data_IF_514838771765
#
_entry.id   IF_514838771765
#
_cell.length_a   1.000
_cell.length_b   1.000
_cell.length_c   1.000
_cell.angle_alpha   90.00
_cell.angle_beta   90.00
_cell.angle_gamma   90.00
#
_symmetry.space_group_name_H-M   'P 1'
#
loop_
_entity.id
_entity.type
_entity.pdbx_description
1 polymer ?
#
# COMPACT_ATOMS: atom_id res chain seq x y z
N UNK A 1 16.02 2.48 3.55
CA UNK A 1 15.22 2.32 3.23
C UNK A 1 14.20 0.87 2.99
N UNK A 2 13.24 0.58 3.59
CA UNK A 2 12.48 -0.73 3.50
C UNK A 2 11.41 -0.51 3.86
N UNK A 3 10.24 -1.33 3.20
CA UNK A 3 9.13 -1.34 3.16
C UNK A 3 8.89 -2.51 4.55
N UNK A 4 7.73 -1.82 5.79
CA UNK A 4 6.90 -2.84 6.66
C UNK A 4 5.73 -2.83 6.46
N UNK A 5 4.61 -3.73 6.64
CA UNK A 5 3.37 -3.46 7.11
C UNK A 5 2.98 -3.21 8.09
N UNK A 6 2.11 -2.35 8.23
CA UNK A 6 1.17 -1.74 9.29
C UNK A 6 -0.31 -2.54 9.43
N UNK A 7 -0.63 -2.49 10.23
CA UNK A 7 -2.01 -2.76 10.69
C UNK A 7 -2.97 -1.40 9.93
N UNK A 8 -4.02 -2.03 9.49
CA UNK A 8 -5.28 -0.90 8.98
C UNK A 8 -5.61 -0.17 10.41
N UNK A 9 -6.49 0.85 10.05
CA UNK A 9 -6.69 2.10 10.84
C UNK A 9 -8.24 2.35 11.00
N UNK A 10 -8.64 2.08 9.27
CA UNK A 10 -10.08 2.36 9.16
C UNK A 10 -11.00 1.37 9.36
N UNK A 11 -10.72 0.08 10.35
CA UNK A 11 -11.65 -0.72 10.54
C UNK A 11 -12.33 -1.85 9.19
N UNK A 12 -11.18 -2.24 8.46
CA UNK A 12 -11.07 -3.18 7.30
C UNK A 12 -11.54 -2.46 5.75
N UNK A 13 -11.25 -1.29 6.05
CA UNK A 13 -11.32 -0.65 4.49
C UNK A 13 -9.74 -0.94 4.12
N UNK A 14 -8.84 -0.78 4.71
CA UNK A 14 -7.46 -0.84 3.94
C UNK A 14 -6.79 -2.49 4.37
N UNK A 15 -6.93 -3.49 3.38
CA UNK A 15 -6.85 -4.64 3.19
C UNK A 15 -5.34 -4.40 3.69
N UNK A 16 -4.96 -3.84 3.25
CA UNK A 16 -3.04 -3.79 2.86
C UNK A 16 -2.79 -2.46 3.46
N UNK A 17 -1.63 -2.41 3.91
CA UNK A 17 -1.23 -1.18 4.19
C UNK A 17 0.29 -1.33 4.84
N UNK A 18 1.67 -0.48 3.44
CA UNK A 18 2.74 -0.61 3.37
C UNK A 18 3.23 0.87 3.88
N UNK A 19 4.71 0.80 4.62
CA UNK A 19 5.21 2.04 4.86
C UNK A 19 6.59 1.58 4.31
N UNK A 20 7.02 2.51 3.71
CA UNK A 20 8.63 3.00 2.91
C UNK A 20 9.11 3.48 3.95
N UNK A 21 9.87 2.73 5.03
CA UNK A 21 10.88 3.68 6.29
C UNK A 21 12.22 3.55 6.17
N UNK A 22 12.88 5.38 6.17
CA UNK A 22 14.38 4.93 6.30
C UNK A 22 14.95 4.88 7.74
N UNK A 23 15.93 3.57 7.44
CA UNK A 23 16.72 2.74 8.15
C UNK A 23 17.31 3.65 9.07
N UNK A 24 17.96 5.04 8.93
CA UNK A 24 18.66 5.99 9.70
C UNK A 24 17.72 6.50 10.67
N UNK A 25 16.48 6.93 10.41
CA UNK A 25 15.69 7.52 10.89
C UNK A 25 14.21 7.62 11.51
N UNK A 26 14.30 7.01 10.44
CA UNK A 26 12.43 6.04 10.87
C UNK A 26 11.20 6.54 9.89
N UNK A 27 12.05 7.98 9.40
CA UNK A 27 10.62 9.39 8.75
C UNK A 27 10.33 7.99 7.62
N UNK A 28 8.74 8.28 7.41
CA UNK A 28 7.89 7.45 6.00
C UNK A 28 8.27 8.36 4.76
N UNK A 29 8.55 7.70 4.23
CA UNK A 29 8.93 8.27 2.30
C UNK A 29 7.68 8.52 1.80
N UNK A 30 7.15 7.02 1.85
CA UNK A 30 5.63 6.73 1.25
C UNK A 30 4.79 5.65 1.67
N UNK A 31 3.96 5.46 1.34
CA UNK A 31 2.87 4.81 1.75
C UNK A 31 2.16 3.93 0.53
N UNK A 32 1.69 2.65 1.00
CA UNK A 32 0.83 1.83 -0.15
C UNK A 32 -0.41 1.15 0.19
N UNK A 33 -1.46 1.45 -0.38
CA UNK A 33 -2.54 1.08 0.05
C UNK A 33 -3.27 -0.12 -0.46
N UNK A 34 -3.72 -0.81 -0.07
CA UNK A 34 -4.82 -1.85 -1.15
C UNK A 34 -5.84 -1.45 -0.33
N UNK A 35 -7.15 -0.98 -0.62
CA UNK A 35 -8.58 -0.73 -0.68
C UNK A 35 -9.34 -0.95 -0.61
N UNK A 36 -10.49 -1.57 -0.13
CA UNK A 36 -11.99 -2.44 -0.25
C UNK A 36 -13.00 -1.08 -0.73
N UNK A 37 -13.50 -0.84 -1.93
CA UNK A 37 -14.84 0.37 -2.27
C UNK A 37 -15.65 -0.62 -2.17
N UNK A 38 -16.33 -1.79 -1.34
CA UNK A 38 -16.94 -2.67 -1.61
C UNK A 38 -18.74 -1.58 -1.20
N UNK A 39 -18.79 -0.51 -0.49
CA UNK A 39 -19.83 0.53 -0.42
C UNK A 39 -19.93 1.00 -1.27
N UNK A 40 -19.31 1.17 -2.80
CA UNK A 40 -19.88 1.56 -3.83
C UNK A 40 -20.14 0.60 -4.96
N UNK A 41 -19.79 -0.29 -4.17
CA UNK A 41 -20.45 -1.69 -5.90
C UNK A 41 -19.26 -2.73 -5.84
N UNK A 42 -18.68 -2.43 -5.02
CA UNK A 42 -17.31 -3.13 -4.85
C UNK A 42 -16.08 -2.86 -5.56
N UNK A 43 -15.04 -3.96 -6.01
CA UNK A 43 -13.81 -3.39 -6.24
C UNK A 43 -12.69 -3.07 -5.04
N UNK A 44 -11.64 -3.28 -5.43
CA UNK A 44 -9.74 -2.96 -4.81
C UNK A 44 -9.30 -1.99 -5.51
N UNK A 45 -8.69 -0.78 -4.74
CA UNK A 45 -7.85 0.12 -5.45
C UNK A 45 -6.43 -0.21 -4.77
N UNK A 46 -5.34 0.11 -5.46
CA UNK A 46 -3.64 0.12 -4.82
C UNK A 46 -3.61 1.66 -5.43
N UNK A 47 -3.14 2.11 -3.79
CA UNK A 47 -2.45 3.82 -4.16
C UNK A 47 -0.87 3.87 -3.72
N UNK A 48 -0.35 4.68 -3.96
CA UNK A 48 0.81 5.03 -3.02
C UNK A 48 0.08 6.71 -2.78
N UNK A 49 0.77 6.76 -1.44
CA UNK A 49 0.81 8.34 -1.07
C UNK A 49 2.27 9.06 -0.37
N UNK A 50 2.47 10.03 -0.80
CA UNK A 50 3.72 11.31 0.37
C UNK A 50 3.05 11.41 1.17
N UNK A 51 4.06 11.66 2.30
CA UNK A 51 3.78 12.47 3.66
C UNK A 51 3.16 13.91 2.94
N UNK A 52 3.67 14.27 1.66
CA UNK A 52 3.41 16.10 1.17
C UNK A 52 1.66 16.15 0.58
N UNK A 53 1.06 14.84 0.40
CA UNK A 53 0.04 14.56 0.22
C UNK A 53 -0.34 14.13 -1.24
N UNK A 54 0.58 13.86 -1.61
CA UNK A 54 0.55 13.28 -3.18
C UNK A 54 0.12 11.88 -3.31
N UNK A 55 -1.09 11.87 -3.83
CA UNK A 55 -1.37 10.00 -4.58
C UNK A 55 -1.52 9.75 -5.63
N UNK A 56 -1.32 8.61 -6.09
CA UNK A 56 -1.16 8.10 -6.91
C UNK A 56 -2.07 6.57 -7.08
N UNK A 57 -2.47 6.57 -8.15
CA UNK A 57 -3.47 5.55 -8.21
C UNK A 57 -2.46 4.29 -8.66
N UNK A 58 -2.22 3.40 -8.71
CA UNK A 58 -1.57 2.07 -9.04
C UNK A 58 -2.39 1.14 -9.99
N UNK A 59 -3.88 0.83 -9.53
CA UNK A 59 -4.80 0.36 -10.71
C UNK A 59 -5.95 -0.02 -9.87
N UNK A 60 -6.96 0.10 -10.48
CA UNK A 60 -8.69 -0.40 -10.20
C UNK A 60 -8.47 -2.21 -10.57
N UNK A 61 -9.29 -2.77 -9.21
CA UNK A 61 -9.43 -4.20 -9.72
C UNK A 61 -10.29 -4.53 -9.22
N UNK A 62 -10.99 -5.64 -9.15
CA UNK A 62 -12.42 -6.59 -9.08
C UNK A 62 -11.89 -7.77 -8.41
N UNK A 63 -10.58 -7.93 -8.21
CA UNK A 63 -10.29 -9.30 -7.56
C UNK A 63 -9.22 -8.47 -6.38
N UNK A 64 -9.32 -9.08 -5.21
CA UNK A 64 -8.38 -8.72 -4.05
C UNK A 64 -7.43 -9.47 -4.34
N UNK A 65 -7.18 -10.71 -4.81
CA UNK A 65 -5.84 -11.22 -5.24
C UNK A 65 -4.96 -10.56 -6.10
N UNK A 66 -5.56 -9.82 -7.30
CA UNK A 66 -4.76 -9.20 -8.24
C UNK A 66 -4.70 -7.47 -8.01
N UNK A 67 -5.41 -7.46 -6.68
CA UNK A 67 -4.94 -5.95 -6.11
C UNK A 67 -3.38 -5.91 -5.23
N UNK A 68 -3.63 -7.25 -4.29
CA UNK A 68 -2.49 -7.44 -3.28
C UNK A 68 -1.45 -7.71 -4.43
N UNK A 69 -1.41 -8.82 -5.55
CA UNK A 69 -0.71 -8.99 -6.61
C UNK A 69 -0.08 -7.52 -7.45
N UNK A 70 -0.67 -6.63 -7.51
CA UNK A 70 -0.59 -5.29 -7.90
C UNK A 70 0.44 -4.28 -7.01
N UNK A 71 0.46 -4.30 -5.42
CA UNK A 71 0.82 -4.19 -4.34
C UNK A 71 2.32 -4.08 -4.37
N UNK A 72 2.42 -5.84 -4.27
CA UNK A 72 3.55 -6.59 -3.96
C UNK A 72 4.83 -6.50 -5.10
N UNK A 73 3.79 -5.83 -6.99
CA UNK A 73 5.06 -5.64 -7.97
C UNK A 73 5.51 -4.31 -7.62
N UNK A 74 4.42 -3.34 -6.57
CA UNK A 74 5.17 -1.77 -6.54
C UNK A 74 6.35 -1.99 -5.81
N UNK A 75 6.34 -2.76 -4.57
CA UNK A 75 7.25 -2.86 -3.34
C UNK A 75 8.30 -3.59 -4.33
N UNK A 76 8.30 -4.59 -4.83
CA UNK A 76 9.63 -4.80 -6.17
C UNK A 76 10.16 -3.92 -7.28
N UNK A 77 9.29 -3.09 -7.51
CA UNK A 77 9.25 -2.05 -8.59
C UNK A 77 10.04 -0.85 -7.60
N UNK A 78 9.90 -0.44 -6.43
CA UNK A 78 10.79 0.39 -5.27
C UNK A 78 12.09 0.16 -5.19
N UNK A 79 12.76 -1.09 -5.60
CA UNK A 79 13.74 -1.46 -5.12
C UNK A 79 14.52 -1.52 -3.83
N UNK A 80 13.08 -1.78 -2.82
CA UNK A 80 13.33 -1.25 -1.56
C UNK A 80 12.94 -2.89 -0.71
N UNK A 81 13.36 -3.50 0.06
CA UNK A 81 12.85 -4.83 0.30
C UNK A 81 12.19 -4.60 1.42
N UNK A 82 10.97 -5.86 1.17
CA UNK A 82 10.24 -5.47 2.55
C UNK A 82 10.59 -6.45 3.43
N UNK A 83 10.34 -6.15 4.72
CA UNK A 83 10.92 -6.43 5.81
C UNK A 83 9.85 -7.97 6.22
N UNK A 84 11.00 -8.90 6.32
CA UNK A 84 10.37 -10.37 6.86
C UNK A 84 9.41 -10.49 7.95
N UNK A 85 8.60 -11.13 8.56
CA UNK A 85 7.67 -10.85 9.58
C UNK A 85 8.17 -12.03 10.36
#
# INVERSE_FOLDING_TARGET
>A
MHWKRRRDLEGGKELGVWLLVDDDDGTVDEELYVETHEYRGGGFDVYTATPDGEWTQEGEFEDVEAAFKRALDVIDESLHPLEDL
#
